data_IF_098036960945
#
_entry.id   IF_098036960945
#
_cell.length_a   1.000
_cell.length_b   1.000
_cell.length_c   1.000
_cell.angle_alpha   90.00
_cell.angle_beta   90.00
_cell.angle_gamma   90.00
#
_symmetry.space_group_name_H-M   'P 1'
#
loop_
_entity.id
_entity.type
_entity.pdbx_description
1 polymer ?
#
# COMPACT_ATOMS: atom_id res chain seq x y z
N UNK A 1 -17.48 0.11 -3.93
CA UNK A 1 -16.30 -1.34 -2.78
C UNK A 1 -15.17 -1.22 -3.82
N UNK A 2 -14.12 -1.03 -3.14
CA UNK A 2 -12.67 -1.32 -4.01
C UNK A 2 -12.36 -2.88 -4.37
N UNK A 3 -12.36 -3.15 -5.69
CA UNK A 3 -12.58 -4.29 -6.14
C UNK A 3 -10.60 -4.75 -5.77
N UNK A 4 -10.39 -5.65 -6.85
CA UNK A 4 -8.99 -6.52 -6.54
C UNK A 4 -8.79 -5.78 -7.70
N UNK A 5 -9.01 -5.42 -9.06
CA UNK A 5 -8.17 -4.86 -10.03
C UNK A 5 -8.01 -3.05 -9.76
N UNK A 6 -8.74 -2.85 -8.83
CA UNK A 6 -8.83 -0.96 -8.14
C UNK A 6 -7.32 -1.45 -7.59
N UNK A 7 -7.22 -2.32 -6.51
CA UNK A 7 -6.44 -2.38 -5.89
C UNK A 7 -5.09 -2.71 -6.37
N UNK A 8 -5.00 -3.79 -7.69
CA UNK A 8 -3.90 -4.12 -8.63
C UNK A 8 -3.28 -3.25 -9.13
N UNK A 9 -4.06 -2.28 -9.80
CA UNK A 9 -3.74 -0.72 -10.08
C UNK A 9 -2.65 0.30 -9.01
N UNK A 10 -3.25 0.01 -7.87
CA UNK A 10 -3.04 1.01 -6.63
C UNK A 10 -1.68 0.35 -6.23
N UNK A 11 -1.58 -1.13 -6.05
CA UNK A 11 -0.50 -1.67 -4.97
C UNK A 11 0.78 -1.61 -6.14
N UNK A 12 0.28 -1.86 -7.89
CA UNK A 12 1.54 -1.50 -8.82
C UNK A 12 1.66 0.03 -8.62
N UNK A 13 1.53 0.92 -8.42
CA UNK A 13 1.70 2.29 -9.11
C UNK A 13 2.86 2.41 -7.64
N UNK A 14 2.21 2.54 -6.44
CA UNK A 14 2.57 2.68 -5.28
C UNK A 14 4.48 1.92 -4.73
N UNK A 15 3.75 0.16 -4.89
CA UNK A 15 5.03 -0.71 -4.22
C UNK A 15 5.38 -1.43 -5.95
N UNK A 16 5.26 -0.95 -6.53
CA UNK A 16 5.93 -1.38 -8.02
C UNK A 16 6.58 -0.09 -8.96
N UNK A 17 6.02 0.82 -8.97
CA UNK A 17 6.77 1.76 -9.88
C UNK A 17 7.19 2.64 -9.17
N UNK A 18 6.53 3.45 -8.16
CA UNK A 18 7.27 4.52 -6.94
C UNK A 18 8.37 3.78 -6.56
N UNK A 19 8.42 2.77 -5.60
CA UNK A 19 9.06 2.12 -4.53
C UNK A 19 9.88 2.00 -5.61
N UNK A 20 10.09 0.80 -6.40
CA UNK A 20 11.40 0.60 -7.26
C UNK A 20 12.24 1.47 -7.90
N UNK A 21 11.44 2.74 -8.59
CA UNK A 21 12.18 3.95 -8.98
C UNK A 21 12.75 4.94 -8.07
N UNK A 22 12.25 5.11 -6.65
CA UNK A 22 12.73 5.83 -5.48
C UNK A 22 14.13 4.74 -4.87
N UNK A 23 13.86 3.66 -5.08
CA UNK A 23 14.95 2.40 -4.30
C UNK A 23 16.27 2.85 -5.51
N UNK A 24 15.95 2.85 -6.44
CA UNK A 24 17.08 3.10 -7.44
C UNK A 24 18.09 4.49 -6.88
N UNK A 25 17.35 5.72 -7.00
CA UNK A 25 18.02 6.92 -6.43
C UNK A 25 17.91 6.82 -5.01
N UNK A 26 17.47 6.58 -3.97
CA UNK A 26 17.86 6.60 -2.65
C UNK A 26 18.01 5.27 -2.10
N UNK A 27 18.15 4.28 -2.48
CA UNK A 27 18.25 3.11 -2.07
C UNK A 27 17.05 2.26 -1.21
N UNK A 28 17.32 1.59 -0.73
CA UNK A 28 15.80 0.77 -0.41
C UNK A 28 14.90 1.12 0.83
N UNK A 29 16.07 1.54 2.18
CA UNK A 29 15.57 2.22 2.92
C UNK A 29 14.83 3.48 2.78
N UNK A 30 15.52 4.44 2.48
CA UNK A 30 14.62 5.50 1.85
C UNK A 30 13.32 5.10 1.31
N UNK A 31 13.43 4.62 0.25
CA UNK A 31 12.70 4.40 -0.76
C UNK A 31 11.16 3.81 -0.19
N UNK A 32 11.33 3.09 1.26
CA UNK A 32 10.37 2.46 1.91
C UNK A 32 9.57 3.14 2.28
N UNK A 33 10.19 4.51 2.79
CA UNK A 33 9.68 5.72 3.61
C UNK A 33 9.06 6.93 2.88
N UNK A 34 9.65 6.92 1.69
CA UNK A 34 9.97 7.88 0.73
C UNK A 34 8.23 7.96 -0.32
N UNK A 35 8.27 6.63 -0.53
CA UNK A 35 6.75 6.32 -1.16
C UNK A 35 5.91 6.20 -0.12
N UNK A 36 5.59 5.69 0.96
CA UNK A 36 5.02 6.26 1.70
C UNK A 36 4.30 7.00 2.10
N UNK A 37 4.83 8.58 2.09
CA UNK A 37 4.30 10.03 1.67
C UNK A 37 3.25 10.23 0.95
N UNK A 38 3.65 10.08 -0.91
CA UNK A 38 2.63 10.78 -1.25
C UNK A 38 1.57 9.08 -1.26
N UNK A 39 1.33 8.37 -1.06
CA UNK A 39 0.56 7.16 -0.87
C UNK A 39 -0.07 7.64 1.02
N UNK A 40 0.44 8.26 1.39
CA UNK A 40 -0.08 8.44 2.61
C UNK A 40 -1.45 9.76 2.31
N UNK A 41 -1.01 10.91 1.03
CA UNK A 41 -1.73 12.33 1.25
C UNK A 41 -2.91 11.61 -0.01
N UNK A 42 -3.11 10.16 -0.61
CA UNK A 42 -3.95 10.27 -1.21
C UNK A 42 -5.00 9.13 0.00
N UNK A 43 -4.80 9.47 1.05
CA UNK A 43 -5.97 8.59 1.92
C UNK A 43 -6.68 10.07 3.06
N UNK A 44 -6.34 11.45 2.35
CA UNK A 44 -7.30 12.61 3.11
C UNK A 44 -8.22 12.35 2.23
N UNK A 45 -9.16 13.08 3.58
CA UNK A 45 -10.50 12.24 3.79
C UNK A 45 -11.13 11.63 4.95
N UNK A 46 -9.76 10.22 4.61
CA UNK A 46 -10.32 9.24 5.47
C UNK A 46 -10.42 9.70 7.20
N UNK A 47 -10.72 9.15 8.45
CA UNK A 47 -10.58 9.55 9.58
C UNK A 47 -8.99 9.72 9.61
N UNK A 48 -8.56 10.50 10.70
CA UNK A 48 -7.26 11.41 10.83
C UNK A 48 -6.28 10.29 11.13
N UNK A 49 -6.44 9.02 12.35
CA UNK A 49 -5.97 8.13 12.50
C UNK A 49 -5.96 6.66 11.44
N UNK A 50 -6.51 7.01 10.44
CA UNK A 50 -6.08 6.07 9.51
C UNK A 50 -5.24 6.80 8.30
N UNK A 51 -5.23 7.87 8.17
CA UNK A 51 -4.37 8.73 7.29
C UNK A 51 -2.90 8.74 8.16
N UNK A 52 -2.84 8.65 9.32
CA UNK A 52 -1.76 8.64 10.30
C UNK A 52 -0.98 7.51 9.87
N UNK A 53 -1.77 6.40 10.38
CA UNK A 53 -1.37 4.97 10.37
C UNK A 53 -1.24 5.01 8.79
N UNK A 54 -1.28 5.18 8.08
CA UNK A 54 -1.03 4.75 6.69
C UNK A 54 0.28 4.99 6.36
N UNK A 55 0.98 5.54 7.04
CA UNK A 55 2.24 5.62 6.62
C UNK A 55 3.46 4.28 6.87
N UNK A 56 2.73 4.02 8.44
CA UNK A 56 3.37 3.20 8.66
C UNK A 56 2.81 1.75 7.93
N UNK A 57 1.46 1.35 7.20
CA UNK A 57 1.08 0.34 6.73
C UNK A 57 1.89 0.27 5.18
N UNK A 58 2.00 1.67 4.39
CA UNK A 58 2.95 2.00 3.51
C UNK A 58 3.92 1.42 3.19
N UNK A 59 4.93 2.05 4.53
CA UNK A 59 5.68 1.03 5.03
C UNK A 59 6.15 -0.12 5.18
N UNK A 60 5.46 -0.52 6.03
CA UNK A 60 5.17 -2.11 6.02
C UNK A 60 4.78 -2.79 4.62
N UNK A 61 4.21 -2.91 3.54
CA UNK A 61 3.97 -2.96 2.52
C UNK A 61 4.87 -2.64 1.31
N UNK A 62 5.17 -1.69 1.77
CA UNK A 62 6.82 -1.19 1.16
C UNK A 62 8.17 -2.51 1.47
N UNK A 63 7.90 -2.37 2.48
CA UNK A 63 9.20 -3.74 2.86
C UNK A 63 8.54 -4.72 2.68
N UNK A 64 7.74 -5.60 2.31
CA UNK A 64 7.35 -6.75 1.40
C UNK A 64 7.33 -6.90 0.14
N UNK A 65 7.27 -5.53 -0.87
CA UNK A 65 7.41 -5.53 -1.94
C UNK A 65 8.53 -5.34 -1.64
N UNK A 66 9.81 -5.05 -1.26
CA UNK A 66 11.36 -5.04 -1.20
C UNK A 66 11.44 -5.98 -1.62
N UNK A 67 11.32 -7.34 0.19
CA UNK A 67 11.83 -8.15 0.13
C UNK A 67 11.59 -9.17 -0.37
N UNK A 68 10.45 -9.17 -1.34
CA UNK A 68 9.69 -10.11 -2.44
C UNK A 68 10.24 -9.77 -3.94
N UNK A 69 10.54 -8.59 -3.87
CA UNK A 69 10.85 -7.86 -5.23
C UNK A 69 9.73 -7.82 -5.92
N UNK A 70 8.29 -7.60 -5.63
CA UNK A 70 7.29 -7.90 -6.15
C UNK A 70 6.34 -6.98 -5.32
N UNK A 71 5.40 -6.22 -6.29
CA UNK A 71 4.04 -5.72 -5.86
C UNK A 71 2.62 -6.72 -5.39
N UNK A 72 2.97 -7.57 -6.16
CA UNK A 72 2.11 -8.99 -6.28
C UNK A 72 1.68 -8.89 -4.41
N UNK A 73 2.86 -8.98 -3.38
CA UNK A 73 2.27 -9.86 -2.13
C UNK A 73 1.55 -8.33 -1.69
N UNK A 74 2.01 -7.36 -1.84
CA UNK A 74 1.25 -6.38 -1.14
C UNK A 74 -0.03 -6.14 -1.67
N UNK A 75 -0.62 -6.72 -3.10
CA UNK A 75 -1.65 -6.62 -3.57
C UNK A 75 -2.47 -8.02 -3.23
N UNK A 76 -2.22 -8.96 -2.58
CA UNK A 76 -3.17 -10.17 -2.28
C UNK A 76 -3.12 -9.70 -1.33
N UNK A 77 -2.26 -8.89 -0.32
CA UNK A 77 -2.36 -8.72 1.41
C UNK A 77 -3.84 -7.78 1.41
N UNK A 78 -2.78 -6.76 0.46
CA UNK A 78 -4.06 -5.37 0.18
C UNK A 78 -5.33 -6.02 0.26
N UNK A 79 -5.84 -6.85 -0.77
CA UNK A 79 -7.09 -7.41 -1.62
C UNK A 79 -7.86 -8.22 -0.63
N UNK A 80 -6.88 -9.32 0.24
CA UNK A 80 -7.45 -10.09 1.48
C UNK A 80 -7.91 -9.06 2.45
N UNK A 81 -7.22 -7.58 3.08
CA UNK A 81 -7.42 -7.25 4.22
C UNK A 81 -9.25 -6.49 3.48
N UNK A 82 -9.21 -5.93 2.46
CA UNK A 82 -10.40 -5.13 2.04
C UNK A 82 -11.58 -5.81 2.11
N UNK A 83 -11.28 -7.21 1.87
CA UNK A 83 -12.41 -7.97 1.17
C UNK A 83 -13.16 -9.10 2.51
N UNK A 84 -11.70 -9.24 3.75
CA UNK A 84 -11.82 -9.61 4.77
C UNK A 84 -13.09 -8.55 5.89
N UNK A 85 -12.65 -7.36 5.75
CA UNK A 85 -13.19 -6.53 6.25
C UNK A 85 -14.39 -5.78 5.95
N UNK A 86 -14.61 -6.08 4.36
CA UNK A 86 -15.78 -6.16 4.29
C UNK A 86 -17.30 -7.21 4.62
N UNK A 87 -16.59 -8.24 4.50
CA UNK A 87 -17.64 -9.50 4.51
C UNK A 87 -17.74 -9.62 6.41
N UNK A 88 -16.67 -9.12 6.88
CA UNK A 88 -17.01 -8.56 8.82
C UNK A 88 -17.75 -7.67 9.03
N UNK A 89 -17.69 -6.19 7.85
CA UNK A 89 -18.45 -5.13 7.80
C UNK A 89 -20.29 -5.21 7.54
N UNK A 90 -20.09 -6.35 6.69
CA UNK A 90 -21.72 -6.78 6.39
C UNK A 90 -22.41 -7.13 7.69
N UNK A 91 -23.23 -6.72 7.85
CA UNK A 91 -24.25 -7.33 8.72
C UNK A 91 -25.19 -8.49 7.42
N UNK A 92 -24.73 -9.59 7.45
CA UNK A 92 -25.74 -10.42 6.73
C UNK A 92 -26.71 -10.29 7.11
#
# INVERSE_FOLDING_TARGET
YLNGVDLFGWEFMWRGLLLFAFAREFGPGAAIFLQAVPFAFMHLGKPEVETLSTIFGGAGFGFIAWQSGSFLYPWLIHWFIATFTMVIASKV
#
